data_IF_156862822602
#
_entry.id   IF_156862822602
#
_cell.length_a   1.000
_cell.length_b   1.000
_cell.length_c   1.000
_cell.angle_alpha   90.00
_cell.angle_beta   90.00
_cell.angle_gamma   90.00
#
_symmetry.space_group_name_H-M   'P 1'
#
loop_
_entity.id
_entity.type
_entity.pdbx_description
1 polymer ?
#
# COMPACT_ATOMS: atom_id res chain seq x y z
N UNK A 1 3.08 16.56 -4.25
CA UNK A 1 2.53 16.90 -3.28
C UNK A 1 4.43 16.60 -3.04
N UNK A 2 5.22 17.41 -2.20
CA UNK A 2 6.34 17.24 -1.36
C UNK A 2 6.48 16.45 -0.04
N UNK A 3 6.57 15.65 0.10
CA UNK A 3 6.98 15.13 1.25
C UNK A 3 8.55 15.63 2.22
N UNK A 4 8.26 16.26 3.02
CA UNK A 4 9.03 16.84 4.00
C UNK A 4 8.96 16.32 5.09
N UNK A 5 10.43 15.57 5.79
CA UNK A 5 10.78 15.34 7.00
C UNK A 5 11.99 15.97 7.80
N UNK A 6 11.49 16.77 8.11
CA UNK A 6 12.91 17.66 8.79
C UNK A 6 13.20 17.08 10.82
N UNK A 7 14.39 16.91 10.40
CA UNK A 7 14.64 16.55 12.22
C UNK A 7 14.43 17.33 13.16
N UNK A 8 14.30 16.38 14.80
CA UNK A 8 13.99 17.55 15.87
C UNK A 8 14.94 17.42 16.56
N UNK A 9 14.78 18.71 17.43
CA UNK A 9 16.20 18.77 18.20
C UNK A 9 16.89 17.39 19.43
N UNK A 10 15.71 16.63 19.59
CA UNK A 10 16.58 15.44 20.18
C UNK A 10 16.42 14.16 19.78
N UNK A 11 16.44 14.61 18.45
CA UNK A 11 16.36 13.24 17.53
C UNK A 11 17.74 12.71 17.18
N UNK A 12 17.75 11.34 16.65
CA UNK A 12 18.99 10.35 16.76
C UNK A 12 18.91 9.94 15.20
N UNK A 13 19.71 10.33 14.57
CA UNK A 13 20.03 9.98 13.00
C UNK A 13 19.18 8.77 12.78
N UNK A 14 19.38 7.40 13.40
CA UNK A 14 18.36 6.42 13.10
C UNK A 14 17.27 6.57 13.17
N UNK A 15 16.34 7.27 14.18
CA UNK A 15 15.36 7.37 14.19
C UNK A 15 14.81 8.66 12.92
N UNK A 16 15.28 9.34 12.70
CA UNK A 16 14.96 10.35 11.80
C UNK A 16 14.72 9.05 10.75
N UNK A 17 15.62 8.23 10.01
CA UNK A 17 15.70 7.47 8.71
C UNK A 17 14.65 6.77 8.94
N UNK A 18 14.06 6.35 10.16
CA UNK A 18 12.87 5.05 10.20
C UNK A 18 11.46 6.02 10.05
N UNK A 19 11.47 7.65 10.84
CA UNK A 19 10.36 8.15 10.47
C UNK A 19 9.89 8.49 8.70
N UNK A 20 11.07 9.10 8.56
CA UNK A 20 11.43 8.78 6.72
C UNK A 20 10.81 7.67 6.06
N UNK A 21 11.19 6.67 6.58
CA UNK A 21 11.04 5.32 5.65
C UNK A 21 9.34 5.40 6.02
N UNK A 22 8.73 5.01 7.51
CA UNK A 22 7.29 5.20 7.89
C UNK A 22 6.46 5.88 6.77
N UNK A 23 6.91 7.24 6.70
CA UNK A 23 6.06 8.20 6.09
C UNK A 23 6.44 8.19 4.89
N UNK A 24 7.47 7.67 3.93
CA UNK A 24 7.39 7.26 2.49
C UNK A 24 6.64 6.14 2.13
N UNK A 25 6.56 5.25 2.95
CA UNK A 25 5.40 4.14 3.01
C UNK A 25 4.00 4.36 3.15
N UNK A 26 3.77 5.03 4.55
CA UNK A 26 2.17 5.44 4.48
C UNK A 26 1.72 6.31 3.64
N UNK A 27 2.65 7.48 3.02
CA UNK A 27 2.30 8.12 1.84
C UNK A 27 2.16 7.47 0.31
N UNK A 28 2.52 6.83 -0.14
CA UNK A 28 1.77 6.18 -1.30
C UNK A 28 3.00 6.27 -2.66
N UNK A 29 3.73 7.48 -2.41
CA UNK A 29 4.34 8.27 -3.44
C UNK A 29 5.08 6.96 -4.76
N UNK A 30 5.78 5.88 -3.69
CA UNK A 30 6.49 4.89 -4.65
C UNK A 30 5.38 3.76 -5.31
N UNK A 31 3.93 3.35 -5.03
CA UNK A 31 3.05 2.82 -5.46
C UNK A 31 2.16 3.58 -6.29
N UNK A 32 2.45 5.20 -6.34
CA UNK A 32 2.22 6.30 -7.96
C UNK A 32 2.79 6.38 -8.56
N UNK A 33 4.58 6.36 -8.29
CA UNK A 33 5.09 6.16 -9.53
C UNK A 33 5.33 4.94 -10.04
N UNK A 34 5.30 4.39 -9.23
CA UNK A 34 5.59 2.50 -10.18
C UNK A 34 4.15 2.71 -10.60
N UNK A 35 2.84 3.14 -10.84
CA UNK A 35 2.08 2.97 -11.16
C UNK A 35 1.90 4.27 -12.53
N UNK A 36 2.77 5.39 -12.39
CA UNK A 36 2.67 6.08 -13.23
C UNK A 36 3.86 5.95 -14.26
N UNK A 37 4.77 4.93 -14.12
CA UNK A 37 5.70 5.12 -14.53
C UNK A 37 5.46 3.92 -16.30
N UNK A 38 4.61 3.32 -16.19
CA UNK A 38 4.47 2.85 -17.74
C UNK A 38 2.62 3.04 -18.39
N UNK A 39 2.49 3.68 -19.19
CA UNK A 39 1.07 4.03 -19.91
C UNK A 39 0.35 2.88 -20.11
N UNK A 40 -0.92 2.48 -19.13
CA UNK A 40 -1.86 0.90 -19.28
C UNK A 40 -2.99 1.97 -19.81
N UNK A 41 -3.11 0.59 -20.78
CA UNK A 41 -4.54 0.71 -21.68
C UNK A 41 -6.16 0.39 -20.80
N UNK A 42 -7.20 1.20 -20.93
CA UNK A 42 -8.03 1.11 -20.05
C UNK A 42 -8.73 0.02 -20.69
N UNK A 43 -9.58 -0.56 -19.11
CA UNK A 43 -9.87 -1.74 -18.78
C UNK A 43 -10.96 -2.33 -19.51
N UNK A 44 -11.34 -3.41 -19.99
CA UNK A 44 -12.72 -3.67 -20.86
C UNK A 44 -13.57 -3.93 -19.78
N UNK A 45 -14.61 -3.99 -19.99
CA UNK A 45 -16.18 -4.19 -19.41
C UNK A 45 -16.17 -5.58 -18.81
N UNK A 46 -15.21 -6.94 -19.22
CA UNK A 46 -15.06 -7.84 -18.50
C UNK A 46 -14.21 -7.98 -17.55
N UNK A 47 -12.79 -7.34 -18.19
CA UNK A 47 -11.63 -7.22 -17.16
C UNK A 47 -12.24 -6.48 -15.97
N UNK A 48 -13.51 -5.85 -15.99
CA UNK A 48 -13.43 -4.77 -14.94
C UNK A 48 -14.39 -5.95 -13.85
N UNK A 49 -15.04 -6.39 -14.49
CA UNK A 49 -15.80 -7.50 -13.97
C UNK A 49 -14.85 -8.58 -13.02
N UNK A 50 -14.31 -9.55 -13.34
CA UNK A 50 -13.33 -10.30 -13.40
C UNK A 50 -12.61 -9.37 -11.88
N UNK A 51 -11.81 -8.36 -11.96
CA UNK A 51 -11.09 -7.50 -11.27
C UNK A 51 -11.92 -7.38 -9.95
N UNK A 52 -13.44 -7.54 -10.06
CA UNK A 52 -14.30 -7.18 -8.75
C UNK A 52 -14.12 -8.42 -8.03
N UNK A 53 -14.45 -9.64 -9.19
CA UNK A 53 -15.01 -10.97 -8.02
C UNK A 53 -13.54 -11.31 -7.73
N UNK A 54 -12.17 -11.23 -8.36
CA UNK A 54 -11.47 -11.59 -7.87
C UNK A 54 -11.30 -10.57 -6.11
N UNK A 55 -11.53 -9.46 -5.81
CA UNK A 55 -11.89 -8.72 -4.85
C UNK A 55 -12.35 -9.53 -3.79
N UNK A 56 -13.85 -10.03 -4.12
CA UNK A 56 -14.79 -10.11 -3.50
C UNK A 56 -14.22 -11.76 -3.11
N UNK A 57 -13.88 -12.71 -3.58
CA UNK A 57 -13.29 -13.79 -3.65
C UNK A 57 -11.91 -14.04 -2.35
N UNK A 58 -10.87 -12.75 -2.57
CA UNK A 58 -9.78 -12.80 -1.68
C UNK A 58 -10.53 -12.06 -0.28
N UNK A 59 -11.69 -11.33 0.13
CA UNK A 59 -12.18 -10.96 1.04
C UNK A 59 -13.01 -12.28 2.04
N UNK A 60 -13.19 -12.81 0.96
CA UNK A 60 -14.10 -14.24 1.68
C UNK A 60 -12.81 -15.27 2.26
N UNK A 61 -11.50 -15.45 1.59
CA UNK A 61 -10.70 -16.30 2.02
C UNK A 61 -10.16 -15.56 3.07
N UNK A 62 -9.60 -14.25 3.24
CA UNK A 62 -9.02 -13.61 4.01
C UNK A 62 -10.12 -14.05 5.35
N UNK A 63 -11.06 -13.50 5.34
CA UNK A 63 -12.09 -14.28 6.56
C UNK A 63 -12.50 -15.47 6.91
N UNK A 64 -12.12 -16.64 6.27
CA UNK A 64 -11.54 -18.01 6.52
C UNK A 64 -10.47 -18.06 7.31
N UNK A 65 -9.40 -17.42 6.42
CA UNK A 65 -8.06 -17.56 7.16
C UNK A 65 -7.99 -16.83 8.20
N UNK A 66 -8.85 -15.67 8.75
CA UNK A 66 -9.09 -15.00 10.24
C UNK A 66 -9.69 -15.71 10.99
N UNK A 67 -10.84 -16.26 10.77
CA UNK A 67 -11.50 -17.52 11.25
C UNK A 67 -10.91 -19.15 11.72
N UNK A 68 -9.87 -19.13 10.95
CA UNK A 68 -8.86 -20.37 11.47
C UNK A 68 -7.68 -20.58 11.77
N UNK A 69 -7.42 -18.99 11.72
CA UNK A 69 -5.70 -18.57 12.68
C UNK A 69 -6.62 -18.50 14.17
N UNK A 70 -5.94 -19.33 14.83
CA UNK A 70 -5.84 -19.55 16.23
C UNK A 70 -5.47 -18.37 17.02
N UNK A 71 -5.66 -18.03 17.69
CA UNK A 71 -5.55 -16.54 18.07
C UNK A 71 -4.06 -17.09 19.01
N UNK A 72 -3.14 -16.05 18.40
CA UNK A 72 -1.84 -15.91 19.04
C UNK A 72 -1.72 -15.26 20.73
#
# INVERSE_FOLDING_TARGET
MVLEVKKKEKESAQSLVHRFTKTVRQSGLLLEARKKQFRKRTKSALSKKNSALRRVENKEKKRLEDKMSKPK
#
